data_IF_148288492894
#
_entry.id   IF_148288492894
#
_cell.length_a   1.000
_cell.length_b   1.000
_cell.length_c   1.000
_cell.angle_alpha   90.00
_cell.angle_beta   90.00
_cell.angle_gamma   90.00
#
_symmetry.space_group_name_H-M   'P 1'
#
loop_
_entity.id
_entity.type
_entity.pdbx_description
1 polymer ?
#
# COMPACT_ATOMS: atom_id res chain seq x y z
N UNK A 1 24.52 11.85 32.13
CA UNK A 1 23.17 12.97 30.76
C UNK A 1 22.16 12.84 32.49
N UNK A 2 21.97 14.46 32.12
CA UNK A 2 21.10 14.80 33.44
C UNK A 2 19.36 14.34 32.65
N UNK A 3 18.63 14.29 33.72
CA UNK A 3 17.44 14.01 33.29
C UNK A 3 16.56 15.37 32.56
N UNK A 4 17.00 16.20 33.56
CA UNK A 4 16.51 17.58 32.75
C UNK A 4 17.11 17.86 30.55
N UNK A 5 18.03 17.67 30.66
CA UNK A 5 18.50 17.23 29.10
C UNK A 5 17.47 16.35 28.48
N UNK A 6 17.52 15.29 28.93
CA UNK A 6 16.43 14.55 28.33
C UNK A 6 15.00 14.94 28.17
N UNK A 7 14.25 15.80 28.91
CA UNK A 7 13.12 16.22 28.93
C UNK A 7 12.83 17.41 27.91
N UNK A 8 13.97 18.21 27.97
CA UNK A 8 14.26 19.10 26.53
C UNK A 8 14.58 18.29 25.58
N UNK A 9 15.14 17.91 25.86
CA UNK A 9 15.11 16.86 23.99
C UNK A 9 13.54 16.15 23.74
N UNK A 10 13.17 15.40 24.61
CA UNK A 10 11.83 15.16 24.21
C UNK A 10 11.37 16.15 23.35
N UNK A 11 10.63 17.17 24.15
CA UNK A 11 10.03 18.64 23.92
C UNK A 11 10.62 19.24 22.50
N UNK A 12 12.06 19.24 22.42
CA UNK A 12 11.96 19.36 21.17
C UNK A 12 12.05 18.81 19.87
N UNK A 13 11.68 17.30 19.96
CA UNK A 13 11.45 16.51 19.31
C UNK A 13 10.00 16.72 19.25
N UNK A 14 9.16 16.73 19.98
CA UNK A 14 7.75 17.16 20.09
C UNK A 14 7.16 18.09 19.17
N UNK A 15 8.12 19.39 19.55
CA UNK A 15 8.06 19.79 18.46
C UNK A 15 7.71 20.42 17.26
N UNK A 16 8.99 19.84 16.60
CA UNK A 16 9.19 19.54 15.32
C UNK A 16 8.17 18.78 14.52
N UNK A 17 7.32 17.70 15.29
CA UNK A 17 6.41 16.73 14.51
C UNK A 17 5.10 18.02 14.35
N UNK A 18 4.84 19.38 15.15
CA UNK A 18 3.61 19.97 14.97
C UNK A 18 3.82 20.97 13.06
N UNK A 19 4.92 21.11 13.05
CA UNK A 19 5.32 21.36 12.23
C UNK A 19 5.58 20.99 10.48
N UNK A 20 5.54 19.28 10.88
CA UNK A 20 6.19 18.55 9.59
C UNK A 20 4.25 18.21 9.41
N UNK A 21 4.39 17.83 7.95
CA UNK A 21 2.96 17.31 7.08
C UNK A 21 2.85 16.73 7.66
N UNK A 22 1.07 15.84 8.01
CA UNK A 22 0.73 14.58 8.45
C UNK A 22 1.25 13.95 7.48
N UNK A 23 1.32 12.82 7.93
CA UNK A 23 1.54 11.50 6.96
C UNK A 23 -0.01 10.53 6.87
N UNK A 24 -0.97 11.32 7.42
CA UNK A 24 -2.28 10.22 7.20
C UNK A 24 -2.88 11.02 6.12
N UNK A 25 -3.86 10.19 5.16
CA UNK A 25 -4.49 10.69 4.12
C UNK A 25 -5.74 10.95 4.45
N UNK A 26 -7.10 12.00 4.33
CA UNK A 26 -8.01 11.80 4.61
C UNK A 26 -8.76 10.80 3.49
N UNK A 27 -9.04 10.00 3.99
CA UNK A 27 -10.53 8.82 2.59
C UNK A 27 -11.59 9.94 3.21
N UNK A 28 -12.36 9.66 2.26
CA UNK A 28 -12.20 9.36 0.64
C UNK A 28 -11.70 10.43 -0.16
N UNK A 29 -11.39 11.15 0.03
CA UNK A 29 -10.71 12.67 -0.70
C UNK A 29 -9.68 12.22 -1.02
N UNK A 30 -8.56 11.88 -0.31
CA UNK A 30 -7.28 11.46 -0.81
C UNK A 30 -6.78 9.74 -0.52
N UNK A 31 -6.57 9.68 -1.63
CA UNK A 31 -6.64 8.54 -1.94
C UNK A 31 -5.29 8.16 -2.24
N UNK A 32 -4.46 6.70 -1.27
CA UNK A 32 -3.40 6.25 -1.77
C UNK A 32 -3.01 5.49 -3.19
N UNK A 33 -2.14 6.26 -4.19
CA UNK A 33 -2.04 6.02 -5.39
C UNK A 33 -1.13 4.49 -5.28
N UNK A 34 -1.78 3.21 -5.05
CA UNK A 34 -1.28 2.00 -5.49
C UNK A 34 -0.73 1.96 -6.67
N UNK A 35 0.65 1.40 -6.76
CA UNK A 35 0.99 1.63 -8.05
C UNK A 35 0.81 0.14 -8.32
N UNK A 36 0.05 0.14 -10.06
CA UNK A 36 -0.40 -1.04 -10.68
C UNK A 36 -1.59 -1.02 -10.99
N UNK A 37 -1.90 -0.53 -12.10
CA UNK A 37 -3.51 -1.22 -12.15
C UNK A 37 -3.66 -2.41 -12.63
N UNK A 38 -3.89 -3.07 -11.71
CA UNK A 38 -3.47 -4.47 -11.28
C UNK A 38 -2.58 -5.30 -11.67
N UNK A 39 -2.23 -6.56 -11.80
CA UNK A 39 -1.06 -7.58 -12.75
C UNK A 39 -0.89 -6.97 -13.60
N UNK A 40 0.11 -7.05 -14.28
CA UNK A 40 0.50 -6.43 -15.05
C UNK A 40 1.34 -7.27 -16.09
N UNK A 41 1.72 -7.84 -17.39
CA UNK A 41 2.65 -7.87 -18.45
C UNK A 41 3.54 -7.32 -19.05
N UNK A 42 4.94 -7.53 -17.90
CA UNK A 42 5.54 -6.53 -18.96
C UNK A 42 6.26 -7.49 -20.41
N UNK A 43 6.26 -7.31 -21.48
CA UNK A 43 6.78 -8.50 -22.19
C UNK A 43 8.02 -8.09 -22.88
N UNK A 44 8.62 -7.04 -21.97
CA UNK A 44 10.45 -6.93 -22.71
C UNK A 44 10.79 -7.35 -21.41
N UNK A 45 10.37 -7.81 -20.14
CA UNK A 45 11.31 -8.60 -19.40
C UNK A 45 10.38 -9.85 -18.88
N UNK A 46 9.73 -10.35 -19.39
CA UNK A 46 8.50 -11.86 -19.35
C UNK A 46 8.21 -12.28 -17.74
N UNK A 47 8.38 -10.89 -16.87
CA UNK A 47 7.88 -10.93 -15.61
C UNK A 47 6.72 -10.40 -15.44
N UNK A 48 5.48 -11.18 -14.56
CA UNK A 48 4.49 -10.04 -14.27
C UNK A 48 4.56 -9.43 -13.22
N UNK A 49 4.78 -8.45 -13.45
CA UNK A 49 4.29 -7.04 -12.52
C UNK A 49 2.90 -6.96 -11.58
N UNK A 50 3.19 -7.61 -10.40
CA UNK A 50 2.34 -7.51 -9.38
C UNK A 50 2.12 -6.43 -8.65
N UNK A 51 0.44 -6.65 -9.01
CA UNK A 51 -0.40 -4.88 -8.61
C UNK A 51 -0.85 -5.47 -7.27
N UNK A 52 -1.72 -4.22 -7.07
CA UNK A 52 -2.59 -4.52 -6.02
C UNK A 52 -3.68 -5.53 -5.73
N UNK A 53 -3.31 -6.94 -4.95
CA UNK A 53 -4.19 -7.57 -4.92
C UNK A 53 -5.78 -7.19 -3.78
N UNK A 54 -6.36 -6.45 -5.09
CA UNK A 54 -7.69 -6.06 -4.88
C UNK A 54 -8.98 -7.43 -5.12
N UNK A 55 -9.89 -7.30 -5.09
CA UNK A 55 -11.24 -7.72 -5.21
C UNK A 55 -10.76 -8.68 -6.32
N UNK A 56 -11.59 -9.88 -5.88
CA UNK A 56 -11.45 -10.90 -7.28
C UNK A 56 -12.59 -10.53 -8.15
N UNK A 57 -12.26 -9.94 -9.30
CA UNK A 57 -13.25 -10.02 -10.19
C UNK A 57 -12.81 -10.90 -11.21
N UNK A 58 -14.08 -11.74 -11.67
CA UNK A 58 -14.63 -13.07 -12.98
C UNK A 58 -14.70 -12.65 -14.33
N UNK A 59 -13.81 -12.44 -15.40
CA UNK A 59 -14.07 -12.41 -16.36
C UNK A 59 -14.83 -13.56 -16.91
N UNK A 60 -15.92 -13.73 -17.03
CA UNK A 60 -16.90 -15.04 -18.00
C UNK A 60 -16.16 -15.33 -18.84
N UNK A 61 -15.69 -14.84 -19.96
CA UNK A 61 -15.13 -15.25 -20.82
C UNK A 61 -14.19 -16.44 -21.27
N UNK A 62 -13.42 -15.94 -19.90
CA UNK A 62 -12.13 -17.18 -19.45
C UNK A 62 -11.95 -18.04 -18.83
N UNK A 63 -13.50 -17.80 -17.75
CA UNK A 63 -13.76 -18.76 -17.11
C UNK A 63 -14.28 -19.75 -17.91
N UNK A 64 -13.53 -21.52 -17.64
CA UNK A 64 -14.07 -22.08 -18.29
C UNK A 64 -14.89 -23.74 -17.12
N UNK A 65 -14.84 -23.34 -15.46
CA UNK A 65 -15.34 -23.68 -14.63
C UNK A 65 -14.59 -25.11 -13.94
N UNK A 66 -13.44 -25.08 -14.67
CA UNK A 66 -12.74 -26.39 -14.05
C UNK A 66 -12.13 -26.39 -12.54
N UNK A 67 -12.90 -25.29 -11.68
CA UNK A 67 -12.62 -25.84 -10.33
C UNK A 67 -10.89 -25.35 -9.84
N UNK A 68 -10.02 -25.00 -10.67
CA UNK A 68 -9.03 -24.92 -10.55
C UNK A 68 -8.58 -23.94 -9.13
N UNK A 69 -9.26 -22.74 -9.69
CA UNK A 69 -9.32 -21.37 -8.49
C UNK A 69 -10.09 -22.06 -7.01
N UNK A 70 -10.63 -23.14 -6.58
CA UNK A 70 -10.88 -23.55 -5.39
C UNK A 70 -9.82 -24.21 -4.97
N UNK A 71 -9.57 -25.24 -5.99
CA UNK A 71 -8.40 -26.16 -5.14
C UNK A 71 -7.29 -25.65 -4.98
N UNK A 72 -6.97 -24.36 -5.67
CA UNK A 72 -5.29 -23.90 -5.38
C UNK A 72 -5.45 -22.42 -4.07
N UNK A 73 -7.06 -22.70 -3.83
CA UNK A 73 -7.04 -21.42 -2.90
C UNK A 73 -6.02 -21.35 -1.67
#
# INVERSE_FOLDING_TARGET
MGTATGIIRALNSGIKHIAMKRFTLRYPEEKLKFVGDGYQFDPSTGVGIAGLKGRHMLFHDHCTGCQLCSIAC
#
